data_IF_870659202676
#
_entry.id   IF_870659202676
#
_cell.length_a   1.000
_cell.length_b   1.000
_cell.length_c   1.000
_cell.angle_alpha   90.00
_cell.angle_beta   90.00
_cell.angle_gamma   90.00
#
_symmetry.space_group_name_H-M   'P 1'
#
loop_
_entity.id
_entity.type
_entity.pdbx_description
1 polymer ?
#
# COMPACT_ATOMS: atom_id res chain seq x y z
N UNK A 1 11.65 -0.59 -15.05
CA UNK A 1 11.55 0.36 -14.47
C UNK A 1 10.66 0.72 -13.30
N UNK A 2 11.12 1.31 -12.18
CA UNK A 2 10.60 1.16 -11.09
C UNK A 2 10.33 2.78 -10.29
N UNK A 3 9.69 3.01 -9.92
CA UNK A 3 9.38 4.74 -9.84
C UNK A 3 9.12 4.34 -7.91
N UNK A 4 9.51 5.59 -7.12
CA UNK A 4 8.95 5.74 -5.59
C UNK A 4 7.97 7.11 -6.21
N UNK A 5 6.90 6.88 -5.15
CA UNK A 5 6.19 8.03 -5.09
C UNK A 5 4.96 8.02 -3.86
N UNK A 6 4.67 8.98 -3.44
CA UNK A 6 4.14 9.39 -2.25
C UNK A 6 2.79 8.67 -2.58
N UNK A 7 1.82 8.22 -1.25
CA UNK A 7 0.52 7.72 -1.20
C UNK A 7 0.08 8.84 0.25
N UNK A 8 -0.96 9.43 -0.35
CA UNK A 8 -2.29 9.41 0.86
C UNK A 8 -3.55 9.10 0.72
N UNK A 9 -3.71 8.78 1.64
CA UNK A 9 -5.29 7.60 2.04
C UNK A 9 -5.94 8.35 2.95
N UNK A 10 -7.72 8.17 2.86
CA UNK A 10 -8.40 8.91 3.88
C UNK A 10 -9.44 7.62 4.46
N UNK A 11 -10.18 7.78 5.61
CA UNK A 11 -10.59 7.18 6.67
C UNK A 11 -10.09 5.94 6.87
N UNK A 12 -11.21 4.87 5.73
CA UNK A 12 -10.37 3.18 6.08
C UNK A 12 -9.58 3.34 5.68
N UNK A 13 -9.32 3.16 4.42
CA UNK A 13 -7.65 3.00 3.58
C UNK A 13 -6.62 3.34 4.55
N UNK A 14 -6.84 4.36 5.13
CA UNK A 14 -5.57 5.20 5.60
C UNK A 14 -5.55 3.79 7.28
N UNK A 15 -6.25 4.19 7.19
CA UNK A 15 -6.20 2.76 8.94
C UNK A 15 -5.64 1.40 8.48
N UNK A 16 -5.70 0.71 7.65
CA UNK A 16 -5.06 -0.66 6.68
C UNK A 16 -4.01 0.19 6.25
N UNK A 17 -3.48 0.77 5.86
CA UNK A 17 -1.99 1.77 5.47
C UNK A 17 -1.17 1.94 6.49
N UNK A 18 -1.52 2.30 7.83
CA UNK A 18 -1.66 2.77 8.82
C UNK A 18 -1.01 1.15 9.52
N UNK A 19 -1.32 0.21 9.27
CA UNK A 19 -1.39 -1.07 9.64
C UNK A 19 -0.66 -2.29 8.71
N UNK A 20 -0.26 -1.67 7.85
CA UNK A 20 0.80 -2.16 6.64
C UNK A 20 1.80 -2.79 7.15
N UNK A 21 2.64 -4.07 6.96
CA UNK A 21 4.30 -3.70 7.86
C UNK A 21 5.01 -3.57 7.10
N UNK A 22 6.11 -2.84 7.29
CA UNK A 22 7.49 -1.83 6.46
C UNK A 22 7.83 -3.33 5.87
N UNK A 23 7.94 -2.47 4.41
CA UNK A 23 8.49 -3.77 3.72
C UNK A 23 7.53 -4.58 3.25
N UNK A 24 6.02 -4.63 3.43
CA UNK A 24 4.89 -5.65 3.09
C UNK A 24 4.93 -4.77 1.76
N UNK A 25 4.67 -5.66 0.70
CA UNK A 25 3.71 -5.43 -0.46
C UNK A 25 2.24 -5.27 -0.68
N UNK A 26 1.61 -4.19 -1.13
CA UNK A 26 0.64 -4.21 -1.11
C UNK A 26 0.30 -3.50 -2.62
N UNK A 27 -0.98 -4.09 -2.81
CA UNK A 27 -2.11 -3.25 -4.81
C UNK A 27 -3.01 -2.08 -4.08
N UNK A 28 -2.40 -0.84 -4.68
CA UNK A 28 -3.24 0.23 -4.47
C UNK A 28 -3.85 0.64 -5.67
N UNK A 29 -5.02 1.11 -5.97
CA UNK A 29 -5.88 1.95 -6.80
C UNK A 29 -6.35 2.92 -6.33
N UNK A 30 -6.07 4.08 -7.57
CA UNK A 30 -7.00 5.43 -6.98
C UNK A 30 -6.58 6.23 -8.21
N UNK A 31 -6.03 7.77 -7.61
CA UNK A 31 -5.71 8.64 -8.64
C UNK A 31 -4.28 9.21 -8.37
N UNK A 32 -4.02 10.04 -9.36
CA UNK A 32 -2.76 10.81 -9.51
C UNK A 32 -2.70 12.19 -9.27
N UNK A 33 -2.41 13.16 -8.30
CA UNK A 33 -2.91 14.76 -8.33
C UNK A 33 -1.56 15.41 -7.70
N UNK A 34 -1.38 16.33 -8.27
CA UNK A 34 -0.02 17.10 -7.48
C UNK A 34 -0.15 17.68 -5.92
N UNK A 35 0.94 16.96 -5.18
CA UNK A 35 0.94 17.12 -3.70
C UNK A 35 0.27 18.39 -3.08
N UNK A 36 0.21 19.66 -4.23
CA UNK A 36 -0.28 21.14 -3.67
C UNK A 36 -0.51 21.36 -5.08
N UNK A 37 -1.22 22.61 -4.99
CA UNK A 37 -1.61 23.90 -6.35
C UNK A 37 -0.74 24.10 -7.01
N UNK A 38 0.88 24.09 -6.29
CA UNK A 38 1.77 24.37 -7.49
C UNK A 38 3.01 22.99 -7.68
N UNK A 39 2.56 22.01 -6.80
CA UNK A 39 3.63 21.17 -6.72
C UNK A 39 3.55 20.51 -8.40
N UNK A 40 4.48 20.20 -9.22
CA UNK A 40 4.71 19.01 -9.39
C UNK A 40 5.30 17.71 -9.34
N UNK A 41 5.22 17.33 -7.95
CA UNK A 41 5.15 16.24 -7.08
C UNK A 41 4.10 15.26 -7.46
N UNK A 42 4.16 14.31 -8.28
CA UNK A 42 2.63 13.58 -7.62
C UNK A 42 2.30 12.68 -6.82
N UNK A 43 1.34 12.62 -6.21
CA UNK A 43 0.87 11.77 -5.17
C UNK A 43 -0.45 10.70 -5.61
N UNK A 44 -0.36 9.71 -5.22
CA UNK A 44 -1.55 8.78 -5.40
C UNK A 44 -2.27 9.12 -4.35
N UNK A 45 -3.04 9.24 -4.05
CA UNK A 45 -4.85 9.27 -3.47
C UNK A 45 -5.52 8.12 -3.65
N UNK A 46 -5.46 7.02 -2.33
CA UNK A 46 -5.98 5.99 -2.40
C UNK A 46 -7.72 5.66 -2.31
N UNK A 47 -8.08 5.06 -3.18
CA UNK A 47 -9.35 4.72 -3.36
C UNK A 47 -9.70 3.43 -2.89
N UNK A 48 -8.79 2.19 -3.12
CA UNK A 48 -8.78 1.18 -2.55
C UNK A 48 -7.35 0.05 -2.15
N UNK A 49 -7.32 -0.58 -1.27
CA UNK A 49 -5.76 -1.29 -1.19
C UNK A 49 -6.11 -2.96 -0.76
N UNK A 50 -5.37 -3.43 -1.40
CA UNK A 50 -5.13 -5.18 -1.22
C UNK A 50 -4.04 -5.79 -0.28
N UNK A 51 -4.05 -5.98 0.15
CA UNK A 51 -2.84 -6.79 0.68
C UNK A 51 -2.45 -7.80 -0.20
N UNK A 52 -1.35 -8.08 -0.61
CA UNK A 52 -0.80 -9.31 -1.37
C UNK A 52 -0.02 -9.62 -0.07
N UNK A 53 -0.80 -10.97 0.70
CA UNK A 53 -0.51 -11.75 1.38
C UNK A 53 0.74 -12.84 0.82
N UNK A 54 1.78 -12.84 1.52
CA UNK A 54 2.74 -13.70 0.52
C UNK A 54 2.55 -14.99 0.81
N UNK A 55 2.64 -15.97 -0.87
CA UNK A 55 3.00 -17.09 -0.55
C UNK A 55 4.46 -17.54 -0.42
N UNK A 56 5.12 -16.72 0.14
CA UNK A 56 6.63 -16.19 -0.21
C UNK A 56 7.62 -16.98 1.29
N UNK A 57 6.65 -16.88 2.43
CA UNK A 57 6.66 -17.76 3.33
C UNK A 57 6.33 -18.26 4.20
N UNK A 58 5.06 -18.95 3.48
CA UNK A 58 4.45 -19.93 4.70
C UNK A 58 5.06 -21.24 4.86
N UNK A 59 5.85 -20.99 6.06
CA UNK A 59 6.20 -21.94 7.01
C UNK A 59 5.05 -22.46 7.32
N UNK A 60 4.22 -23.40 6.59
CA UNK A 60 3.15 -23.95 6.95
C UNK A 60 3.79 -24.89 8.27
N UNK A 61 3.47 -24.38 9.20
CA UNK A 61 3.75 -25.12 10.25
C UNK A 61 2.16 -26.16 10.36
N UNK A 62 2.73 -27.32 9.99
CA UNK A 62 1.67 -27.95 10.20
C UNK A 62 2.52 -28.74 11.10
N UNK A 63 1.48 -28.93 12.21
CA UNK A 63 1.19 -29.01 13.81
C UNK A 63 1.03 -30.55 13.55
N UNK A 64 2.21 -31.05 14.08
CA UNK A 64 2.72 -32.47 14.18
C UNK A 64 1.55 -32.82 15.57
N UNK A 65 0.50 -33.66 15.29
CA UNK A 65 -0.39 -34.16 16.69
C UNK A 65 -1.58 -34.73 16.43
#
# INVERSE_FOLDING_TARGET
>A
MEVEIAVVALGETARWLEAAPLGGVVKLTGFLAAKSRNSKAPVLHVNTLEFLEGNENGSVLQEEG
#
